data_IF_267088867864
#
_entry.id   IF_267088867864
#
_cell.length_a   1.000
_cell.length_b   1.000
_cell.length_c   1.000
_cell.angle_alpha   90.00
_cell.angle_beta   90.00
_cell.angle_gamma   90.00
#
_symmetry.space_group_name_H-M   'P 1'
#
loop_
_entity.id
_entity.type
_entity.pdbx_description
1 polymer ?
#
# COMPACT_ATOMS: atom_id res chain seq x y z
N UNK A 1 4.61 -46.59 -41.67
CA UNK A 1 5.70 -47.39 -41.25
C UNK A 1 6.38 -46.77 -40.44
N UNK A 2 6.65 -46.13 -38.68
CA UNK A 2 5.28 -46.31 -38.03
C UNK A 2 5.59 -45.10 -36.54
N UNK A 3 4.07 -44.39 -36.60
CA UNK A 3 3.39 -45.03 -35.52
C UNK A 3 4.46 -44.67 -34.40
N UNK A 4 4.44 -43.65 -33.03
CA UNK A 4 4.49 -43.89 -31.82
C UNK A 4 5.32 -44.38 -30.64
N UNK A 5 4.99 -43.49 -29.68
CA UNK A 5 4.56 -43.15 -28.76
C UNK A 5 4.49 -41.82 -28.07
N UNK A 6 3.28 -40.97 -27.58
CA UNK A 6 3.83 -40.54 -26.10
C UNK A 6 3.83 -41.56 -25.11
N UNK A 7 4.80 -41.03 -23.90
CA UNK A 7 4.82 -41.98 -23.21
C UNK A 7 5.50 -40.65 -21.70
N UNK A 8 4.62 -40.53 -21.04
CA UNK A 8 4.58 -39.80 -19.58
C UNK A 8 5.43 -40.24 -19.08
N UNK A 9 6.32 -39.45 -18.84
CA UNK A 9 7.19 -39.46 -17.91
C UNK A 9 6.57 -37.82 -16.94
N UNK A 10 5.53 -37.88 -16.24
CA UNK A 10 5.28 -37.31 -14.67
C UNK A 10 6.07 -38.36 -13.72
N UNK A 11 7.44 -37.53 -14.22
CA UNK A 11 8.45 -38.18 -12.71
C UNK A 11 7.39 -37.93 -11.20
N UNK A 12 6.76 -38.03 -10.88
CA UNK A 12 6.76 -37.89 -9.10
C UNK A 12 7.71 -37.22 -8.35
N UNK A 13 7.17 -35.75 -7.72
CA UNK A 13 7.81 -35.24 -6.70
C UNK A 13 8.07 -36.57 -5.79
N UNK A 14 9.56 -36.74 -5.53
CA UNK A 14 9.69 -37.48 -4.35
C UNK A 14 9.66 -36.35 -3.35
N UNK A 15 8.23 -36.24 -2.27
CA UNK A 15 7.95 -35.83 -1.23
C UNK A 15 8.56 -36.34 -0.05
N UNK A 16 9.84 -36.26 -0.15
CA UNK A 16 11.58 -37.04 0.82
C UNK A 16 12.13 -35.20 0.68
N UNK A 17 11.89 -34.32 2.26
CA UNK A 17 11.76 -33.46 3.02
C UNK A 17 13.78 -33.61 3.00
N UNK A 18 14.30 -34.50 2.28
CA UNK A 18 15.83 -35.07 2.35
C UNK A 18 16.65 -34.99 0.95
N UNK A 19 15.71 -34.63 -0.02
CA UNK A 19 16.70 -34.51 -1.34
C UNK A 19 17.93 -33.29 -1.41
N UNK A 20 19.10 -33.36 -1.61
CA UNK A 20 19.43 -31.86 -1.62
C UNK A 20 19.45 -31.46 -3.03
N UNK A 21 19.10 -30.15 -2.70
CA UNK A 21 18.73 -29.05 -4.00
C UNK A 21 19.49 -28.98 -4.71
N UNK A 22 18.69 -29.37 -6.28
CA UNK A 22 19.77 -29.48 -7.44
C UNK A 22 20.33 -28.13 -7.91
N UNK A 23 21.78 -28.03 -8.48
CA UNK A 23 22.00 -26.64 -8.89
C UNK A 23 21.15 -25.46 -9.64
N UNK A 24 20.04 -26.33 -10.28
CA UNK A 24 19.18 -25.47 -10.87
C UNK A 24 18.15 -25.25 -9.97
N UNK A 25 18.12 -25.24 -8.84
CA UNK A 25 16.98 -25.00 -7.61
C UNK A 25 17.64 -23.85 -7.37
N UNK A 26 19.60 -24.09 -7.49
CA UNK A 26 20.03 -22.47 -6.77
C UNK A 26 19.49 -21.50 -7.53
N UNK A 27 19.75 -21.35 -9.58
CA UNK A 27 19.31 -20.26 -10.06
C UNK A 27 17.84 -19.80 -10.63
N UNK A 28 17.15 -20.52 -9.40
CA UNK A 28 16.18 -19.06 -9.05
C UNK A 28 16.52 -18.53 -7.87
N UNK A 29 17.16 -18.59 -7.17
CA UNK A 29 17.58 -17.92 -5.98
C UNK A 29 18.90 -16.71 -6.25
N UNK A 30 18.98 -16.66 -7.91
CA UNK A 30 20.39 -16.30 -7.90
C UNK A 30 20.44 -14.80 -8.45
N UNK A 31 19.08 -14.12 -8.75
CA UNK A 31 19.16 -12.78 -8.91
C UNK A 31 19.61 -12.28 -8.24
N UNK A 32 21.31 -11.95 -7.66
CA UNK A 32 22.27 -10.77 -6.91
C UNK A 32 22.40 -10.58 -5.69
N UNK A 33 22.66 -11.74 -4.85
CA UNK A 33 23.44 -11.10 -4.25
C UNK A 33 24.88 -11.01 -4.50
N UNK A 34 25.31 -9.84 -4.65
CA UNK A 34 26.34 -9.64 -5.01
C UNK A 34 27.70 -10.56 -4.29
N UNK A 35 28.60 -11.56 -4.43
CA UNK A 35 29.09 -11.54 -3.70
C UNK A 35 30.26 -11.05 -2.44
N UNK A 36 30.07 -11.29 -1.43
CA UNK A 36 30.57 -10.32 -0.07
C UNK A 36 31.91 -9.66 -0.33
N UNK A 37 32.67 -10.32 -1.63
CA UNK A 37 34.15 -10.11 -2.38
C UNK A 37 33.86 -8.46 -3.31
N UNK A 38 32.62 -8.44 -3.97
CA UNK A 38 32.54 -7.54 -4.76
C UNK A 38 31.72 -6.35 -4.04
N UNK A 39 30.81 -6.22 -3.11
CA UNK A 39 30.10 -5.70 -2.48
C UNK A 39 30.24 -4.95 -1.20
N UNK A 40 31.94 -5.55 -0.53
CA UNK A 40 31.75 -5.55 0.95
C UNK A 40 31.35 -5.89 1.60
N UNK A 41 31.61 -6.68 2.64
CA UNK A 41 30.69 -7.50 3.66
C UNK A 41 29.31 -6.86 4.21
N UNK A 42 29.18 -5.63 4.94
CA UNK A 42 28.53 -4.92 4.99
C UNK A 42 27.34 -4.94 4.47
N UNK A 43 27.57 -4.53 3.00
CA UNK A 43 26.93 -4.21 2.24
C UNK A 43 26.05 -5.26 1.66
N UNK A 44 26.73 -6.67 1.38
CA UNK A 44 26.24 -7.61 1.67
C UNK A 44 25.29 -8.49 2.51
N UNK A 45 25.72 -8.23 3.84
CA UNK A 45 25.17 -8.68 4.86
C UNK A 45 23.68 -7.48 5.07
N UNK A 46 23.57 -6.29 4.47
CA UNK A 46 22.52 -5.53 4.53
C UNK A 46 21.65 -5.96 3.27
N UNK A 47 22.13 -6.46 2.19
CA UNK A 47 21.24 -6.97 1.20
C UNK A 47 20.66 -8.40 1.61
N UNK A 48 21.77 -9.47 2.35
CA UNK A 48 21.23 -10.18 2.79
C UNK A 48 20.11 -10.63 3.57
N UNK A 49 20.03 -9.38 4.53
CA UNK A 49 18.82 -9.19 5.87
C UNK A 49 17.70 -8.54 4.98
N UNK A 50 17.88 -7.56 4.08
CA UNK A 50 17.09 -7.02 3.64
C UNK A 50 15.88 -8.38 2.51
N UNK A 51 16.57 -9.08 2.14
CA UNK A 51 16.37 -10.05 1.33
C UNK A 51 15.20 -11.24 2.60
N UNK A 52 15.83 -11.51 3.45
CA UNK A 52 15.46 -12.78 4.40
C UNK A 52 14.63 -11.73 5.33
N UNK A 53 14.05 -10.44 5.11
CA UNK A 53 13.28 -9.43 5.71
C UNK A 53 12.43 -9.60 4.83
N UNK A 54 12.41 -9.78 3.41
CA UNK A 54 11.21 -9.15 2.44
C UNK A 54 11.72 -7.99 1.98
N UNK A 55 12.45 -7.33 2.40
CA UNK A 55 12.53 -5.62 2.14
C UNK A 55 13.30 -5.54 0.75
N UNK A 56 12.63 -4.49 -0.10
CA UNK A 56 12.60 -3.82 -1.58
C UNK A 56 13.36 -2.91 -1.55
N UNK A 57 12.85 -1.72 -0.01
CA UNK A 57 13.81 -0.38 -0.68
C UNK A 57 13.47 -0.12 1.12
N UNK A 58 14.05 1.29 1.27
CA UNK A 58 14.09 2.29 2.73
C UNK A 58 12.62 2.33 2.71
N UNK A 59 12.09 2.84 4.05
CA UNK A 59 10.93 3.19 4.50
C UNK A 59 10.74 4.87 4.37
N UNK A 60 9.50 4.39 3.17
CA UNK A 60 9.33 5.52 2.61
C UNK A 60 8.73 6.61 3.55
N UNK A 61 8.85 7.91 3.73
CA UNK A 61 8.46 9.32 4.44
C UNK A 61 6.77 9.60 4.01
N UNK A 62 6.21 10.08 4.35
CA UNK A 62 4.90 10.46 3.81
C UNK A 62 5.05 11.67 2.02
N UNK A 63 5.97 12.27 2.79
CA UNK A 63 6.36 12.94 1.27
C UNK A 63 6.58 12.32 0.71
N UNK A 64 7.90 11.64 0.41
CA UNK A 64 8.34 11.09 -0.31
C UNK A 64 6.98 9.41 -0.87
N UNK A 65 6.40 9.19 -0.28
CA UNK A 65 5.24 8.05 -0.93
C UNK A 65 4.08 9.36 -1.83
N UNK A 66 4.27 10.43 -1.07
CA UNK A 66 3.54 11.33 -2.19
C UNK A 66 4.08 11.64 -3.33
N UNK A 67 5.36 11.81 -3.29
CA UNK A 67 5.69 12.34 -4.87
C UNK A 67 6.27 10.72 -5.81
N UNK A 68 6.21 9.86 -5.06
CA UNK A 68 5.87 8.47 -5.76
C UNK A 68 4.72 8.43 -6.20
N UNK A 69 3.87 8.76 -5.57
CA UNK A 69 1.95 8.88 -5.84
C UNK A 69 2.11 9.75 -7.29
N UNK A 70 2.81 10.98 -7.00
CA UNK A 70 2.47 11.84 -7.95
C UNK A 70 3.16 11.43 -9.47
N UNK A 71 4.64 10.76 -9.73
CA UNK A 71 4.99 9.68 -10.54
C UNK A 71 3.96 8.67 -11.23
N UNK A 72 3.54 7.80 -10.28
CA UNK A 72 2.34 6.93 -10.47
C UNK A 72 1.12 7.34 -11.24
N UNK A 73 0.72 8.59 -10.62
CA UNK A 73 -0.61 8.95 -11.01
C UNK A 73 -0.21 10.33 -11.90
N UNK A 74 0.39 10.31 -12.80
CA UNK A 74 0.48 11.68 -13.49
C UNK A 74 -0.25 12.07 -14.62
N UNK A 75 0.02 13.17 -15.11
CA UNK A 75 -1.05 13.63 -16.51
C UNK A 75 -0.44 12.80 -17.57
N UNK A 76 1.09 12.51 -17.76
CA UNK A 76 1.26 12.06 -19.19
C UNK A 76 0.59 10.13 -19.00
N UNK A 77 -0.14 9.75 -17.92
CA UNK A 77 -0.91 8.71 -18.17
C UNK A 77 -2.06 8.85 -17.90
N UNK A 78 -2.88 10.45 -18.05
CA UNK A 78 -4.13 10.20 -18.24
C UNK A 78 -5.00 10.69 -16.94
N UNK A 79 -4.31 10.98 -16.14
CA UNK A 79 -4.64 11.48 -14.46
C UNK A 79 -4.49 12.92 -14.49
N UNK A 80 -5.62 13.68 -14.01
CA UNK A 80 -5.46 15.00 -13.33
C UNK A 80 -5.07 15.40 -11.90
N UNK A 81 -4.25 16.52 -11.59
CA UNK A 81 -3.87 16.54 -10.25
C UNK A 81 -5.19 18.04 -10.34
N UNK A 82 -5.83 18.00 -8.93
CA UNK A 82 -7.51 18.78 -9.04
C UNK A 82 -6.81 19.80 -7.96
N UNK A 83 -6.11 19.51 -7.06
CA UNK A 83 -5.54 20.36 -5.44
C UNK A 83 -4.31 19.95 -5.00
N UNK A 84 -4.28 21.23 -4.81
CA UNK A 84 -2.49 21.45 -4.42
C UNK A 84 -2.55 21.81 -2.91
N UNK A 85 -1.98 21.69 -1.85
CA UNK A 85 -1.53 22.32 -0.34
C UNK A 85 -0.06 22.54 -0.12
N UNK A 86 0.41 23.69 -0.03
CA UNK A 86 1.73 23.63 0.70
C UNK A 86 1.84 23.18 2.26
N UNK A 87 2.67 21.94 2.15
CA UNK A 87 2.72 21.35 3.33
C UNK A 87 4.52 21.83 3.62
N UNK A 88 4.86 21.92 4.97
CA UNK A 88 6.47 22.64 4.87
C UNK A 88 6.88 23.40 4.04
N UNK A 89 6.45 24.27 3.28
CA UNK A 89 7.07 25.03 1.95
C UNK A 89 7.07 24.33 0.58
N UNK A 90 6.60 22.93 0.51
CA UNK A 90 6.93 22.35 0.09
C UNK A 90 5.26 21.85 -0.71
N UNK A 91 4.87 22.09 -2.26
CA UNK A 91 3.33 21.83 -2.38
C UNK A 91 3.48 20.29 -3.39
N UNK A 92 2.54 20.37 -2.73
CA UNK A 92 1.83 18.66 -2.74
C UNK A 92 0.77 18.59 -3.55
N UNK A 93 0.82 17.62 -3.86
CA UNK A 93 -0.50 17.07 -5.00
C UNK A 93 -1.54 16.40 -3.78
N UNK A 94 -2.96 17.12 -3.22
CA UNK A 94 -3.24 16.07 -2.20
C UNK A 94 -4.70 15.00 -3.22
N UNK A 95 -4.71 15.42 -4.58
CA UNK A 95 -5.75 14.54 -5.03
C UNK A 95 -5.30 14.56 -6.93
N UNK A 96 -5.18 13.03 -6.84
CA UNK A 96 -4.98 12.56 -8.48
C UNK A 96 -6.02 11.79 -9.09
N UNK A 97 -7.05 12.58 -10.36
CA UNK A 97 -8.29 12.49 -10.30
C UNK A 97 -7.93 11.93 -11.69
N UNK A 98 -8.76 10.35 -12.04
CA UNK A 98 -9.04 9.82 -13.34
C UNK A 98 -10.30 9.20 -13.54
N UNK A 99 -10.99 9.91 -14.39
CA UNK A 99 -12.34 8.99 -15.08
C UNK A 99 -12.21 7.90 -15.45
N UNK A 100 -12.93 6.58 -14.99
CA UNK A 100 -12.87 5.47 -15.66
C UNK A 100 -14.13 4.74 -15.88
N UNK A 101 -14.97 4.16 -16.76
CA UNK A 101 -16.39 3.79 -16.69
C UNK A 101 -17.77 4.54 -15.68
N UNK A 102 -17.64 5.86 -15.90
CA UNK A 102 -18.46 6.46 -15.06
C UNK A 102 -17.80 6.77 -13.67
N UNK A 103 -17.00 6.38 -13.03
CA UNK A 103 -16.65 6.29 -11.32
C UNK A 103 -15.44 7.51 -11.58
N UNK A 104 -15.61 8.39 -11.14
CA UNK A 104 -14.28 9.27 -10.93
C UNK A 104 -13.31 8.22 -9.88
N UNK A 105 -11.92 7.96 -10.20
CA UNK A 105 -10.83 7.40 -9.35
C UNK A 105 -9.90 8.60 -8.47
N UNK A 106 -10.27 8.68 -7.54
CA UNK A 106 -9.44 9.62 -6.81
C UNK A 106 -8.07 9.13 -5.55
N UNK A 107 -6.82 9.12 -6.19
CA UNK A 107 -5.44 9.04 -5.20
C UNK A 107 -5.13 10.21 -4.83
N UNK A 108 -5.28 9.73 -3.21
CA UNK A 108 -5.28 10.52 -2.15
C UNK A 108 -3.77 11.00 -1.46
N UNK A 109 -3.61 12.01 -1.10
CA UNK A 109 -2.40 12.35 -0.27
C UNK A 109 -1.98 11.43 1.09
N UNK A 110 -1.02 11.22 1.03
CA UNK A 110 -0.83 10.07 2.66
C UNK A 110 -1.83 11.17 3.85
N UNK A 111 -2.70 10.48 4.67
CA UNK A 111 -3.16 10.71 5.85
C UNK A 111 -2.65 10.29 6.99
N UNK A 112 -2.94 10.74 8.04
CA UNK A 112 -3.04 10.38 9.63
C UNK A 112 -4.51 9.99 9.94
N UNK A 113 -3.96 8.97 11.27
CA UNK A 113 -5.64 9.08 11.78
C UNK A 113 -5.07 8.88 13.04
N UNK A 114 -4.36 10.33 13.45
CA UNK A 114 -4.19 11.16 14.80
C UNK A 114 -5.33 12.02 15.10
N UNK A 115 -5.74 12.24 16.07
CA UNK A 115 -6.71 13.47 16.16
C UNK A 115 -5.90 14.87 15.98
N UNK A 116 -6.90 15.84 15.33
CA UNK A 116 -6.40 16.85 14.96
C UNK A 116 -5.29 17.43 15.96
N UNK A 117 -4.43 18.00 15.69
CA UNK A 117 -3.61 18.97 16.70
C UNK A 117 -2.48 19.17 15.89
N UNK A 118 -1.87 20.40 16.15
CA UNK A 118 -0.26 20.88 15.61
C UNK A 118 0.55 20.05 16.04
N UNK A 119 0.62 18.74 16.60
CA UNK A 119 1.47 17.83 17.44
C UNK A 119 2.57 17.45 16.22
N UNK A 120 3.83 17.22 16.61
CA UNK A 120 4.88 16.82 16.09
C UNK A 120 4.89 14.95 15.37
N UNK A 121 4.09 14.37 16.03
CA UNK A 121 3.48 13.49 15.25
C UNK A 121 2.55 13.48 14.29
N UNK A 122 1.46 14.08 14.32
CA UNK A 122 0.49 14.62 13.01
C UNK A 122 1.24 14.74 12.12
N UNK A 123 2.70 16.18 12.20
CA UNK A 123 2.97 16.64 11.23
C UNK A 123 4.04 15.60 11.25
N UNK A 124 4.78 14.27 11.63
CA UNK A 124 5.63 13.18 11.01
C UNK A 124 4.88 12.20 10.11
N UNK A 125 3.50 12.14 10.46
CA UNK A 125 2.15 11.42 9.85
C UNK A 125 1.77 11.68 8.35
N UNK A 126 2.57 13.18 7.83
CA UNK A 126 2.18 13.57 6.72
C UNK A 126 1.11 15.36 6.71
N UNK A 127 0.70 15.00 8.19
CA UNK A 127 0.18 16.55 8.43
C UNK A 127 -1.06 17.10 8.23
N UNK A 128 -2.06 15.97 7.60
CA UNK A 128 -3.17 15.73 7.03
C UNK A 128 -4.05 14.98 7.68
N UNK A 129 -5.17 15.81 8.33
CA UNK A 129 -5.75 14.23 9.35
C UNK A 129 -7.10 13.77 8.24
N UNK A 130 -7.56 12.20 8.31
CA UNK A 130 -8.29 11.72 8.30
C UNK A 130 -9.73 12.39 7.96
N UNK A 131 -9.81 12.72 8.92
CA UNK A 131 -10.94 13.71 9.11
C UNK A 131 -10.61 15.01 7.67
N UNK A 132 -9.89 15.79 7.89
CA UNK A 132 -9.52 17.00 6.90
C UNK A 132 -9.23 16.38 5.31
N UNK A 133 -8.97 14.87 5.35
CA UNK A 133 -9.05 14.12 4.26
C UNK A 133 -10.54 13.88 3.46
N UNK A 134 -11.63 13.60 4.13
CA UNK A 134 -12.61 13.10 3.75
C UNK A 134 -13.80 14.42 3.90
N UNK A 135 -13.63 15.60 4.67
CA UNK A 135 -14.14 16.87 4.48
C UNK A 135 -13.97 17.18 3.14
N UNK A 136 -12.54 17.55 2.45
CA UNK A 136 -12.17 17.87 1.66
C UNK A 136 -12.96 16.86 0.16
N UNK A 137 -13.01 15.83 0.05
CA UNK A 137 -13.71 14.97 -0.95
C UNK A 137 -14.85 15.33 -0.80
N UNK A 138 -15.89 14.93 0.44
CA UNK A 138 -17.37 15.19 0.30
C UNK A 138 -17.17 16.87 0.09
N UNK A 139 -16.65 17.33 0.45
CA UNK A 139 -16.92 19.02 -0.68
C UNK A 139 -16.72 19.35 -2.48
N UNK A 140 -15.56 18.55 -2.56
CA UNK A 140 -15.10 18.13 -3.93
C UNK A 140 -15.79 17.30 -4.72
N UNK A 141 -16.98 16.40 -4.19
CA UNK A 141 -17.88 15.51 -5.07
C UNK A 141 -18.87 15.69 -4.62
N UNK A 142 -19.19 16.55 -4.11
CA UNK A 142 -21.00 17.05 -3.93
C UNK A 142 -22.20 16.06 -5.01
N UNK A 143 -21.61 15.47 -5.94
CA UNK A 143 -22.62 14.85 -7.09
C UNK A 143 -21.88 13.83 -7.80
N UNK A 144 -22.41 12.97 -7.73
CA UNK A 144 -21.92 11.39 -8.81
C UNK A 144 -21.41 11.02 -8.10
N UNK A 145 -20.93 9.63 -8.13
CA UNK A 145 -19.89 8.26 -7.52
C UNK A 145 -18.61 8.82 -7.73
N UNK A 146 -17.66 8.61 -6.74
CA UNK A 146 -16.13 8.46 -6.76
C UNK A 146 -15.73 7.54 -5.89
N UNK A 147 -14.87 7.11 -6.35
CA UNK A 147 -13.67 6.04 -5.47
C UNK A 147 -12.35 6.42 -4.93
N UNK A 148 -12.78 6.99 -3.40
CA UNK A 148 -11.34 7.45 -3.11
C UNK A 148 -10.23 6.40 -2.43
N UNK A 149 -9.16 6.65 -2.79
CA UNK A 149 -7.72 5.62 -2.53
C UNK A 149 -7.12 6.28 -1.55
N UNK A 150 -6.82 6.28 -0.64
CA UNK A 150 -6.01 7.01 0.67
C UNK A 150 -5.16 5.86 1.32
N UNK A 151 -3.58 6.73 1.30
CA UNK A 151 -3.01 5.78 2.13
C UNK A 151 -3.32 6.80 3.35
N UNK A 152 -3.18 5.92 4.84
CA UNK A 152 -3.35 6.44 6.40
C UNK A 152 -2.17 5.61 6.37
N UNK A 153 -1.15 6.65 7.33
CA UNK A 153 -0.29 6.40 7.78
C UNK A 153 -1.11 6.07 9.47
N UNK A 154 -1.16 4.98 9.86
CA UNK A 154 -1.54 4.54 10.96
C UNK A 154 -0.60 4.76 12.26
N UNK A 155 -0.96 5.41 12.84
CA UNK A 155 0.53 6.10 13.94
C UNK A 155 -0.45 5.46 15.47
N UNK A 156 -0.01 4.41 16.21
CA UNK A 156 -0.30 4.22 17.45
C UNK A 156 1.23 4.70 18.72
N UNK A 157 0.75 5.23 19.50
CA UNK A 157 1.15 5.66 20.69
C UNK A 157 1.54 4.90 21.84
N UNK A 158 1.55 3.33 21.42
CA UNK A 158 1.58 2.24 22.25
C UNK A 158 3.28 1.56 21.51
N UNK A 159 4.20 2.12 22.42
CA UNK A 159 5.70 1.34 22.70
C UNK A 159 6.54 2.03 22.92
N UNK A 160 7.79 1.14 23.47
CA UNK A 160 8.58 2.05 23.86
C UNK A 160 9.78 2.66 23.20
N UNK A 161 9.22 2.72 21.78
CA UNK A 161 10.12 2.96 20.62
C UNK A 161 9.72 4.11 19.96
N UNK A 162 8.38 4.86 20.01
CA UNK A 162 7.54 6.20 19.83
C UNK A 162 6.72 5.95 18.60
N UNK A 163 6.34 6.30 17.84
CA UNK A 163 5.23 6.43 17.46
C UNK A 163 5.39 5.66 16.00
N UNK A 164 5.10 4.38 16.23
CA UNK A 164 5.45 3.51 14.81
C UNK A 164 4.61 3.72 14.03
N UNK A 165 4.97 4.25 12.64
CA UNK A 165 3.56 4.55 11.43
C UNK A 165 4.15 3.13 10.31
N UNK A 166 2.45 2.70 10.30
CA UNK A 166 2.48 1.85 9.29
C UNK A 166 1.25 2.10 8.62
N UNK A 167 1.85 2.01 7.25
CA UNK A 167 0.84 2.58 5.61
C UNK A 167 -0.28 1.73 5.42
N UNK A 168 -1.42 2.08 5.22
CA UNK A 168 -2.41 0.76 5.08
C UNK A 168 -3.30 1.87 3.69
N UNK A 169 -4.09 1.03 3.30
CA UNK A 169 -4.98 1.82 1.84
C UNK A 169 -6.28 1.80 2.47
N UNK A 170 -6.77 2.64 2.61
CA UNK A 170 -7.82 2.75 2.71
C UNK A 170 -9.00 3.57 1.66
N UNK A 171 -9.53 2.14 1.22
CA UNK A 171 -10.62 2.54 -0.19
C UNK A 171 -12.03 2.92 0.48
N UNK A 172 -12.45 4.22 -0.23
CA UNK A 172 -14.00 4.14 0.57
C UNK A 172 -14.34 5.01 -1.01
N UNK A 173 -16.10 4.77 -0.58
CA UNK A 173 -16.97 4.34 -2.02
C UNK A 173 -17.31 6.25 -1.48
N UNK A 174 -17.69 7.39 -2.30
CA UNK A 174 -18.63 8.18 -2.19
C UNK A 174 -19.50 8.47 -3.36
N UNK A 175 -20.53 8.82 -2.64
CA UNK A 175 -21.94 9.23 -3.47
C UNK A 175 -22.78 10.60 -2.90
N UNK A 176 -22.80 11.42 -3.75
CA UNK A 176 -23.52 12.59 -4.19
C UNK A 176 -22.77 13.10 -2.71
N UNK A 177 -20.89 13.25 -2.25
CA UNK A 177 -20.63 13.83 -0.82
C UNK A 177 -20.95 13.14 0.32
N UNK A 178 -21.34 11.55 0.12
CA UNK A 178 -21.76 10.94 1.46
C UNK A 178 -20.77 9.66 1.00
N UNK A 179 -20.29 9.24 2.08
CA UNK A 179 -19.09 8.14 1.93
C UNK A 179 -20.08 7.07 2.48
N UNK A 180 -20.41 6.06 1.68
CA UNK A 180 -21.24 4.89 1.79
C UNK A 180 -20.51 3.46 2.47
N UNK A 181 -19.47 3.72 1.92
CA UNK A 181 -18.54 2.23 2.51
C UNK A 181 -17.28 2.47 2.57
N UNK A 182 -16.20 2.04 3.40
CA UNK A 182 -14.87 2.00 3.23
C UNK A 182 -14.37 0.64 3.63
N UNK A 183 -13.16 0.21 2.99
CA UNK A 183 -12.49 -0.97 2.75
C UNK A 183 -10.88 -0.22 3.65
N UNK A 184 -9.89 -1.24 4.58
CA UNK A 184 -8.83 -0.74 4.65
C UNK A 184 -8.35 -2.16 4.48
N UNK A 185 -7.41 -1.57 3.55
CA UNK A 185 -6.29 -2.72 2.76
C UNK A 185 -4.76 -2.99 3.63
N UNK A 186 -4.64 -3.61 4.41
CA UNK A 186 -3.36 -3.91 5.49
C UNK A 186 -2.85 -4.98 4.60
N UNK A 187 -1.64 -4.81 4.21
CA UNK A 187 -0.56 -5.19 3.69
C UNK A 187 0.31 -6.31 4.63
N UNK A 188 0.39 -6.29 6.34
CA UNK A 188 0.93 -6.86 6.77
C UNK A 188 0.34 -8.17 7.79
N UNK A 189 -1.37 -8.38 6.79
CA UNK A 189 -1.86 -9.41 7.80
C UNK A 189 -2.58 -8.92 8.95
N UNK A 190 -3.71 -9.31 9.68
CA UNK A 190 -4.32 -8.88 10.83
C UNK A 190 -3.76 -8.93 12.27
N UNK A 191 -2.58 -9.31 12.32
CA UNK A 191 -1.69 -8.99 13.43
C UNK A 191 -1.31 -7.69 13.84
N UNK A 192 -1.19 -6.89 13.08
CA UNK A 192 -0.85 -5.62 13.05
C UNK A 192 -2.33 -5.02 13.73
N UNK A 193 -3.12 -4.63 12.56
CA UNK A 193 -4.41 -4.28 12.85
C UNK A 193 -4.73 -4.82 14.91
N UNK A 194 -4.59 -6.13 15.24
CA UNK A 194 -4.84 -6.30 16.07
C UNK A 194 -4.08 -5.17 17.49
N UNK A 195 -3.42 -4.34 16.88
CA UNK A 195 -2.54 -3.36 18.13
C UNK A 195 -3.37 -2.17 17.99
N UNK A 196 -3.35 -2.02 16.51
CA UNK A 196 -4.02 -0.46 15.85
C UNK A 196 -5.29 -0.31 16.05
N UNK A 197 -6.48 -1.54 16.18
CA UNK A 197 -7.63 -1.63 16.09
C UNK A 197 -8.40 -0.37 14.84
N UNK A 198 -7.52 -0.19 13.66
CA UNK A 198 -7.84 0.08 12.43
C UNK A 198 -9.00 0.43 12.34
N UNK A 199 -9.52 -0.57 11.56
CA UNK A 199 -10.93 -0.39 11.35
C UNK A 199 -11.90 0.29 12.27
N UNK A 200 -11.86 -0.18 13.09
CA UNK A 200 -12.57 0.60 14.65
C UNK A 200 -12.37 1.85 14.93
N UNK A 201 -10.73 2.14 15.19
CA UNK A 201 -10.46 3.59 15.13
C UNK A 201 -10.86 4.77 13.89
N UNK A 202 -10.83 4.45 12.60
CA UNK A 202 -11.08 4.87 11.81
C UNK A 202 -12.60 5.23 11.78
N UNK A 203 -13.45 4.28 11.75
CA UNK A 203 -14.45 4.14 11.68
C UNK A 203 -15.39 5.36 13.11
N UNK A 204 -15.10 4.85 14.36
CA UNK A 204 -14.84 6.08 15.27
C UNK A 204 -14.57 7.50 14.69
N UNK A 205 -13.74 7.43 14.30
CA UNK A 205 -13.30 9.09 13.72
C UNK A 205 -13.78 10.09 12.47
N UNK A 206 -14.99 8.89 11.70
CA UNK A 206 -15.55 9.20 10.85
C UNK A 206 -17.28 9.59 11.61
N UNK A 207 -17.42 8.98 12.25
CA UNK A 207 -18.39 8.89 12.99
C UNK A 207 -18.92 10.17 13.56
N UNK A 208 -17.52 10.57 14.21
CA UNK A 208 -17.60 12.67 14.42
C UNK A 208 -18.60 13.45 13.26
N UNK A 209 -18.68 13.26 11.69
CA UNK A 209 -19.26 14.25 11.09
C UNK A 209 -20.07 13.28 10.70
N UNK A 210 -20.91 14.61 10.15
CA UNK A 210 -22.45 14.32 9.34
C UNK A 210 -21.75 14.28 7.58
N UNK A 211 -20.34 13.09 7.01
CA UNK A 211 -20.10 12.76 6.12
C UNK A 211 -20.39 11.39 5.70
N UNK A 212 -20.90 10.84 6.57
CA UNK A 212 -21.03 9.10 6.25
C UNK A 212 -22.73 8.65 6.30
N UNK A 213 -22.82 7.66 5.49
CA UNK A 213 -24.08 6.78 5.69
C UNK A 213 -24.51 6.26 7.14
N UNK A 214 -25.44 6.54 7.30
CA UNK A 214 -26.20 6.13 8.32
C UNK A 214 -25.67 4.65 9.17
N UNK A 215 -25.48 3.52 8.22
CA UNK A 215 -24.93 2.41 8.69
C UNK A 215 -23.33 2.35 7.90
N UNK A 216 -22.65 3.06 8.47
CA UNK A 216 -21.19 3.25 7.88
C UNK A 216 -19.95 2.51 9.17
N UNK A 217 -19.24 1.65 8.26
CA UNK A 217 -18.77 1.19 8.96
C UNK A 217 -17.32 0.95 7.86
N UNK A 218 -16.05 1.28 8.51
CA UNK A 218 -14.50 0.47 7.63
C UNK A 218 -14.71 -0.70 8.19
N UNK A 219 -14.35 -1.75 7.20
CA UNK A 219 -13.97 -2.99 6.91
C UNK A 219 -12.35 -2.97 6.75
N UNK A 220 -11.95 -4.48 7.17
CA UNK A 220 -10.82 -4.43 7.17
C UNK A 220 -10.15 -5.58 6.12
N UNK A 221 -9.68 -5.58 5.15
CA UNK A 221 -9.15 -6.93 4.54
C UNK A 221 -7.60 -6.86 4.90
N UNK A 222 -7.29 -8.58 5.51
CA UNK A 222 -5.95 -8.57 6.23
C UNK A 222 -5.30 -9.08 4.35
N UNK A 223 -4.23 -8.87 3.95
CA UNK A 223 -3.79 -9.40 2.99
C UNK A 223 -2.95 -9.84 2.97
N UNK A 224 -1.73 -9.74 4.30
CA UNK A 224 -0.56 -10.59 4.64
C UNK A 224 0.76 -10.64 3.16
N UNK A 225 0.36 -9.71 2.24
CA UNK A 225 1.05 -9.81 1.04
C UNK A 225 2.85 -9.09 1.84
N UNK A 226 2.48 -8.21 2.72
CA UNK A 226 3.77 -7.91 3.35
C UNK A 226 4.42 -8.53 4.51
N UNK A 227 5.68 -8.95 4.74
CA UNK A 227 6.17 -9.38 5.83
C UNK A 227 5.72 -9.25 7.13
N UNK A 228 5.88 -9.42 8.57
CA UNK A 228 5.42 -8.82 9.36
C UNK A 228 6.91 -7.96 10.07
N UNK A 229 7.84 -8.33 9.46
CA UNK A 229 9.40 -8.70 9.80
C UNK A 229 9.29 -6.91 8.97
N UNK A 230 8.87 -6.97 7.67
CA UNK A 230 8.94 -5.60 6.63
C UNK A 230 8.70 -4.15 7.60
N UNK A 231 9.94 -3.40 7.93
CA UNK A 231 9.04 -2.40 8.61
C UNK A 231 9.27 -1.40 7.38
N UNK A 232 9.49 -1.53 5.85
CA UNK A 232 9.62 -0.72 4.68
C UNK A 232 8.74 0.19 3.96
N UNK A 233 8.27 -1.32 3.58
CA UNK A 233 7.95 -1.11 2.05
C UNK A 233 5.87 -1.43 2.22
N UNK A 234 5.51 -1.22 3.77
CA UNK A 234 4.06 -0.74 3.84
C UNK A 234 3.47 0.38 2.72
N UNK A 235 4.33 1.20 2.46
CA UNK A 235 3.77 2.27 2.13
C UNK A 235 4.13 2.03 0.45
N UNK A 236 4.75 1.63 -0.12
CA UNK A 236 5.35 1.02 -1.54
C UNK A 236 4.02 0.29 -1.41
N UNK A 237 3.35 -0.85 -1.25
CA UNK A 237 2.47 -1.61 -0.80
C UNK A 237 0.69 -0.94 -0.90
N UNK A 238 0.91 0.15 -0.66
CA UNK A 238 -0.43 0.84 -0.09
C UNK A 238 -0.11 1.93 -1.48
N UNK A 239 0.18 1.90 -2.29
CA UNK A 239 0.42 2.87 -3.96
C UNK A 239 0.54 1.57 -5.05
N UNK A 240 0.93 0.35 -4.19
CA UNK A 240 0.60 -0.85 -5.06
C UNK A 240 -0.90 -1.16 -5.44
N UNK A 241 -1.96 -0.97 -4.11
CA UNK A 241 -2.83 -1.29 -3.96
C UNK A 241 -3.57 -0.40 -5.14
N UNK A 242 -3.74 1.05 -4.42
CA UNK A 242 -3.74 2.02 -5.32
C UNK A 242 -4.11 1.87 -7.23
N UNK A 243 -2.59 1.51 -7.12
CA UNK A 243 -2.48 0.73 -8.70
C UNK A 243 -3.61 0.07 -9.52
N UNK A 244 -3.45 -1.22 -8.37
CA UNK A 244 -4.46 -2.25 -8.76
C UNK A 244 -5.72 -1.98 -9.06
N UNK A 245 -6.09 -1.73 -8.33
CA UNK A 245 -7.84 -0.61 -8.10
C UNK A 245 -7.77 -0.25 -9.11
N UNK A 246 -7.12 1.19 -10.01
CA UNK A 246 -7.44 1.87 -10.63
C UNK A 246 -7.04 1.23 -12.10
N UNK A 247 -6.53 0.13 -12.05
CA UNK A 247 -6.40 -0.69 -13.85
C UNK A 247 -7.13 -1.79 -13.80
N UNK A 248 -7.87 -2.52 -12.15
CA UNK A 248 -8.08 -3.46 -12.90
C UNK A 248 -9.21 -3.82 -11.87
N UNK A 249 -10.17 -2.97 -10.81
CA UNK A 249 -11.42 -2.45 -10.33
C UNK A 249 -11.27 -3.05 -9.02
N UNK A 250 -10.34 -4.14 -8.49
CA UNK A 250 -10.27 -4.83 -7.05
C UNK A 250 -8.42 -4.92 -7.14
N UNK A 251 -8.70 -5.81 -6.45
CA UNK A 251 -7.14 -6.68 -5.47
C UNK A 251 -7.15 -8.42 -5.81
N UNK A 252 -8.07 -9.03 -6.14
CA UNK A 252 -8.78 -10.35 -6.66
C UNK A 252 -7.02 -10.85 -7.55
N UNK A 253 -6.75 -9.74 -8.31
CA UNK A 253 -5.33 -10.45 -8.76
C UNK A 253 -3.94 -9.29 -8.76
N UNK A 254 -3.79 -9.35 -7.27
CA UNK A 254 -3.11 -8.18 -6.71
C UNK A 254 -2.00 -9.27 -5.65
N UNK A 255 -0.92 -9.76 -6.15
CA UNK A 255 0.10 -10.91 -5.70
C UNK A 255 0.98 -10.11 -5.27
N UNK A 256 1.80 -10.90 -4.72
CA UNK A 256 3.70 -10.46 -4.02
C UNK A 256 4.72 -10.06 -5.32
N UNK A 257 4.62 -11.01 -6.19
CA UNK A 257 5.03 -10.77 -7.85
C UNK A 257 4.99 -9.71 -8.64
N UNK A 258 3.60 -9.38 -8.47
CA UNK A 258 3.48 -7.84 -8.97
C UNK A 258 3.48 -6.89 -8.20
N UNK A 259 3.83 -6.97 -6.92
CA UNK A 259 4.01 -6.16 -5.84
C UNK A 259 5.78 -5.73 -6.09
N UNK A 260 6.37 -6.66 -6.66
CA UNK A 260 7.63 -6.33 -6.45
C UNK A 260 8.10 -6.16 -7.73
N UNK A 261 7.54 -6.46 -9.23
CA UNK A 261 7.42 -5.97 -10.26
C UNK A 261 7.12 -4.24 -10.47
N UNK A 262 6.10 -4.28 -10.04
CA UNK A 262 5.68 -2.68 -9.13
C UNK A 262 6.98 -1.56 -8.59
N UNK A 263 7.62 -2.35 -7.49
CA UNK A 263 8.28 -1.77 -6.92
C UNK A 263 9.56 -1.34 -7.78
N UNK A 264 10.34 -2.16 -8.26
CA UNK A 264 11.12 -1.74 -8.99
C UNK A 264 10.91 -0.83 -10.21
N UNK A 265 9.57 -1.21 -11.00
CA UNK A 265 9.14 0.00 -11.67
C UNK A 265 9.17 1.58 -11.42
N UNK A 266 8.81 1.67 -9.66
CA UNK A 266 8.15 3.03 -9.46
C UNK A 266 9.26 3.34 -8.09
N UNK A 267 9.78 3.12 -7.55
CA UNK A 267 10.31 2.94 -6.62
C UNK A 267 12.37 2.94 -6.24
#
# INVERSE_FOLDING_TARGET
>A
MWISPAADNFTAISNSETDPLQPQDHELFTDIISAPESAGFCSWLHSFINRLLDIFGEKLSPGQLNQSLDSIFSEDKGWQQNRDVNAWGVKQTVLRVKESAGIAYIVCATTHDLPESDSVAAHMAGGRSLLQTFTALADAYQQGSAKALIPVAQSNTYGPFGPRGHFTLLEADIDNGIIQSAVLHDPKGGFVDMFYGGAGRLTAILRKENLIGDDFSVTVEHRGDQSLLNGNDCGRFAAYYAAKITAEGGLDCADKKGAVAFFAEHF
#
